data_IF_527137828402
#
_entry.id   IF_527137828402
#
_cell.length_a   1.000
_cell.length_b   1.000
_cell.length_c   1.000
_cell.angle_alpha   90.00
_cell.angle_beta   90.00
_cell.angle_gamma   90.00
#
_symmetry.space_group_name_H-M   'P 1'
#
loop_
_entity.id
_entity.type
_entity.pdbx_description
1 polymer ?
#
# COMPACT_ATOMS: atom_id res chain seq x y z
N UNK A 1 -6.75 12.30 -17.85
CA UNK A 1 -6.13 11.51 -16.72
C UNK A 1 -6.29 11.94 -15.58
N UNK A 2 -5.87 10.54 -14.76
CA UNK A 2 -5.93 10.73 -13.32
C UNK A 2 -5.03 11.85 -12.33
N UNK A 3 -5.46 12.52 -12.02
CA UNK A 3 -4.63 13.20 -10.89
C UNK A 3 -4.06 11.68 -10.25
N UNK A 4 -2.20 12.59 -10.64
CA UNK A 4 -1.04 11.62 -9.57
C UNK A 4 -1.89 11.07 -7.71
N UNK A 5 -2.47 11.84 -7.14
CA UNK A 5 -2.89 11.97 -6.29
C UNK A 5 -3.91 10.28 -6.34
N UNK A 6 -5.43 10.79 -7.40
CA UNK A 6 -6.11 9.64 -7.43
C UNK A 6 -5.43 8.24 -7.88
N UNK A 7 -4.67 8.51 -8.51
CA UNK A 7 -3.92 7.50 -8.82
C UNK A 7 -2.98 6.53 -7.90
N UNK A 8 -2.12 7.05 -6.85
CA UNK A 8 -2.10 6.50 -5.71
C UNK A 8 -2.64 5.91 -4.83
N UNK A 9 -4.22 6.96 -4.62
CA UNK A 9 -5.18 6.20 -3.61
C UNK A 9 -5.33 5.13 -4.44
N UNK A 10 -5.78 4.70 -5.87
CA UNK A 10 -5.92 3.22 -6.09
C UNK A 10 -5.10 2.49 -6.37
N UNK A 11 -3.84 2.47 -6.55
CA UNK A 11 -2.65 1.75 -6.42
C UNK A 11 -2.91 1.04 -4.90
N UNK A 12 -2.96 2.33 -4.16
CA UNK A 12 -2.52 1.79 -2.16
C UNK A 12 -4.04 1.03 -1.93
N UNK A 13 -5.30 1.04 -2.80
CA UNK A 13 -6.29 0.34 -2.25
C UNK A 13 -6.03 -1.20 -3.03
N UNK A 14 -5.67 -1.13 -4.09
CA UNK A 14 -5.42 -2.66 -4.80
C UNK A 14 -4.00 -3.33 -3.89
N UNK A 15 -3.12 -2.97 -3.30
CA UNK A 15 -2.30 -3.39 -2.24
C UNK A 15 -2.63 -3.76 -1.42
N UNK A 16 -3.90 -2.97 -0.12
CA UNK A 16 -4.76 -3.50 0.79
C UNK A 16 -5.56 -4.60 0.66
N UNK A 17 -6.05 -4.50 -0.64
CA UNK A 17 -7.29 -5.88 -1.41
C UNK A 17 -5.69 -7.04 -1.34
N UNK A 18 -4.58 -6.78 -1.84
CA UNK A 18 -3.95 -7.85 -2.25
C UNK A 18 -2.92 -8.40 -0.46
N UNK A 19 -2.95 -7.85 -0.06
CA UNK A 19 -2.65 -8.04 1.49
C UNK A 19 -3.63 -8.67 2.43
N UNK A 20 -4.97 -8.20 1.93
CA UNK A 20 -6.17 -9.16 2.72
C UNK A 20 -6.14 -10.64 2.15
N UNK A 21 -5.97 -10.97 1.02
CA UNK A 21 -5.96 -12.27 0.49
C UNK A 21 -5.02 -13.23 0.75
N UNK A 22 -3.49 -12.09 1.09
CA UNK A 22 -2.33 -13.08 1.72
C UNK A 22 -2.79 -13.37 2.80
N UNK A 23 -3.37 -12.54 3.68
CA UNK A 23 -3.81 -12.83 5.43
C UNK A 23 -4.85 -14.26 5.61
N UNK A 24 -5.69 -14.11 4.61
CA UNK A 24 -6.42 -15.45 4.40
C UNK A 24 -5.89 -16.41 4.46
N UNK A 25 -4.65 -16.50 3.75
CA UNK A 25 -3.79 -17.80 3.78
C UNK A 25 -3.13 -18.03 5.23
N UNK A 26 -3.08 -17.32 6.22
CA UNK A 26 -2.74 -17.73 7.36
C UNK A 26 -3.54 -18.45 8.44
N UNK A 27 -4.81 -18.10 7.78
CA UNK A 27 -6.01 -18.02 8.60
C UNK A 27 -6.19 -19.94 8.23
N UNK A 28 -5.58 -20.16 7.62
CA UNK A 28 -5.83 -21.95 7.12
C UNK A 28 -4.74 -22.28 7.70
N UNK A 29 -5.10 -24.01 8.04
CA UNK A 29 -3.75 -24.83 8.47
C UNK A 29 -2.46 -24.83 7.90
N UNK A 30 -1.63 -24.98 8.67
CA UNK A 30 0.12 -24.71 8.27
C UNK A 30 0.21 -25.45 6.75
N UNK A 31 0.84 -24.94 5.61
CA UNK A 31 1.09 -25.57 4.77
C UNK A 31 2.31 -24.80 4.09
N UNK A 32 3.86 -25.29 4.34
CA UNK A 32 4.69 -25.26 4.45
C UNK A 32 5.27 -24.78 2.49
N UNK A 33 5.97 -24.38 2.73
CA UNK A 33 5.96 -23.25 1.15
C UNK A 33 5.03 -22.42 1.31
N UNK A 34 3.69 -22.40 1.48
CA UNK A 34 2.36 -21.76 1.28
C UNK A 34 2.23 -20.55 2.20
N UNK A 35 2.17 -21.01 3.10
CA UNK A 35 2.48 -20.27 4.83
C UNK A 35 3.87 -19.60 5.00
N UNK A 36 5.10 -20.19 4.84
CA UNK A 36 6.36 -18.96 4.43
C UNK A 36 6.23 -17.41 3.34
N UNK A 37 5.52 -18.25 2.14
CA UNK A 37 5.37 -17.20 1.33
C UNK A 37 4.62 -16.65 1.76
N UNK A 38 3.25 -16.69 2.08
CA UNK A 38 2.01 -15.59 3.06
C UNK A 38 2.43 -14.51 3.30
N UNK A 39 3.91 -15.29 4.72
CA UNK A 39 4.63 -14.25 5.38
C UNK A 39 5.46 -13.13 4.72
N UNK A 40 6.20 -13.69 4.06
CA UNK A 40 6.82 -13.08 3.06
C UNK A 40 6.45 -11.60 2.09
N UNK A 41 5.04 -12.50 1.82
CA UNK A 41 4.49 -11.17 1.00
C UNK A 41 3.73 -10.03 1.85
N UNK A 42 3.01 -10.54 2.98
CA UNK A 42 2.67 -9.61 3.91
C UNK A 42 3.60 -8.66 4.17
N UNK A 43 4.35 -8.76 4.63
CA UNK A 43 5.73 -8.14 5.19
C UNK A 43 6.05 -7.11 3.55
N UNK A 44 5.98 -7.42 2.43
CA UNK A 44 6.25 -6.92 1.29
C UNK A 44 5.09 -5.51 0.62
N UNK A 45 3.92 -6.20 0.82
CA UNK A 45 2.65 -5.71 0.26
C UNK A 45 2.47 -4.50 1.45
N UNK A 46 3.09 -4.82 3.40
CA UNK A 46 2.75 -3.72 4.10
C UNK A 46 3.84 -2.23 3.59
N UNK A 47 5.17 -2.92 3.22
CA UNK A 47 6.48 -1.93 3.02
C UNK A 47 5.93 -1.29 1.89
N UNK A 48 5.14 -1.32 0.87
CA UNK A 48 4.62 -0.86 -0.28
C UNK A 48 3.84 -0.18 -0.34
N UNK A 49 2.24 -0.54 0.65
CA UNK A 49 2.10 0.80 1.08
C UNK A 49 2.49 1.62 2.16
N UNK A 50 3.22 1.20 3.03
CA UNK A 50 3.70 2.25 3.64
C UNK A 50 4.66 3.45 2.60
N UNK A 51 5.39 2.94 1.71
CA UNK A 51 5.77 3.90 0.28
C UNK A 51 4.72 4.79 -0.42
N UNK A 52 3.86 4.22 -0.41
CA UNK A 52 2.51 4.88 -1.22
C UNK A 52 1.99 5.36 -0.25
N UNK A 53 1.97 5.44 1.22
CA UNK A 53 1.03 6.45 2.08
C UNK A 53 1.79 7.52 2.25
N UNK A 54 3.44 7.65 2.48
CA UNK A 54 4.29 7.83 2.43
C UNK A 54 4.35 9.09 1.13
N UNK A 55 3.95 8.61 -0.35
CA UNK A 55 4.00 9.29 -1.29
C UNK A 55 2.93 10.51 -1.57
N UNK A 56 1.30 9.71 -1.26
CA UNK A 56 0.37 10.52 -1.06
C UNK A 56 0.96 11.74 0.04
N UNK A 57 1.48 11.25 1.42
CA UNK A 57 1.51 12.46 2.47
C UNK A 57 2.39 13.69 1.80
N UNK A 58 3.19 13.20 1.10
CA UNK A 58 4.47 14.36 0.30
C UNK A 58 3.33 15.08 -0.49
N UNK A 59 2.66 14.41 -1.76
CA UNK A 59 1.82 15.12 -2.51
C UNK A 59 0.95 16.00 -1.80
N UNK A 60 0.32 15.59 -0.96
CA UNK A 60 -0.51 16.24 -0.16
C UNK A 60 0.00 17.66 0.41
N UNK A 61 1.38 17.75 1.03
CA UNK A 61 2.13 18.51 2.28
C UNK A 61 2.35 19.71 0.80
N UNK A 62 2.96 19.19 -0.37
CA UNK A 62 3.57 20.05 -1.27
C UNK A 62 2.22 21.03 -1.87
N UNK A 63 1.49 20.75 -2.11
CA UNK A 63 -0.29 21.59 -2.14
C UNK A 63 0.07 23.24 -1.51
N UNK A 64 0.53 22.65 -0.24
CA UNK A 64 0.16 23.88 0.85
C UNK A 64 1.43 24.97 1.30
N UNK A 65 2.89 23.82 0.44
CA UNK A 65 3.56 24.94 0.64
C UNK A 65 3.64 25.95 -0.61
N UNK A 66 3.15 26.05 -1.68
CA UNK A 66 3.04 26.79 -2.90
C UNK A 66 1.96 27.76 -2.47
N UNK A 67 0.52 27.79 -1.60
CA UNK A 67 0.22 28.68 -1.63
C UNK A 67 0.73 29.68 -0.60
N UNK A 68 1.27 29.52 -0.03
CA UNK A 68 1.43 30.34 1.15
C UNK A 68 2.71 31.24 0.24
N UNK A 69 3.03 31.64 -0.53
CA UNK A 69 4.13 32.45 -1.17
C UNK A 69 3.74 33.76 -2.06
N UNK A 70 2.15 34.13 -1.88
CA UNK A 70 1.55 35.70 -2.21
C UNK A 70 1.71 36.62 -1.38
#
# INVERSE_FOLDING_TARGET
MSEPGETLKKARANLVTMRQRWAEVLATPYERGKTEEAVTKLIELQEAIEAIDAAIAEASGKSSSTELRL
#
